data_IF_576438533382
#
_entry.id   IF_576438533382
#
_cell.length_a   1.000
_cell.length_b   1.000
_cell.length_c   1.000
_cell.angle_alpha   90.00
_cell.angle_beta   90.00
_cell.angle_gamma   90.00
#
_symmetry.space_group_name_H-M   'P 1'
#
loop_
_entity.id
_entity.type
_entity.pdbx_description
1 polymer ?
#
# COMPACT_ATOMS: atom_id res chain seq x y z
N UNK A 1 -11.37 -2.74 3.12
CA UNK A 1 -10.34 -3.80 4.45
C UNK A 1 -9.33 -4.23 3.54
N UNK A 2 -8.14 -4.37 4.90
CA UNK A 2 -7.05 -5.38 4.22
C UNK A 2 -6.60 -6.73 4.91
N UNK A 3 -6.57 -7.51 3.86
CA UNK A 3 -6.21 -8.77 4.28
C UNK A 3 -4.73 -9.82 3.71
N UNK A 4 -4.06 -9.84 4.94
CA UNK A 4 -2.79 -10.38 4.38
C UNK A 4 -2.44 -11.72 4.30
N UNK A 5 -2.24 -12.13 2.60
CA UNK A 5 -1.83 -13.19 2.09
C UNK A 5 -0.31 -14.08 2.43
N UNK A 6 0.92 -13.31 2.89
CA UNK A 6 2.11 -13.62 2.59
C UNK A 6 1.92 -14.89 4.14
N UNK A 7 2.46 -15.88 3.97
CA UNK A 7 2.63 -16.79 5.07
C UNK A 7 4.30 -16.55 5.68
N UNK A 8 4.16 -16.36 6.89
CA UNK A 8 5.61 -16.92 7.45
C UNK A 8 6.42 -15.47 7.76
N UNK A 9 5.76 -14.56 7.38
CA UNK A 9 6.60 -13.01 7.82
C UNK A 9 5.30 -11.96 8.76
N UNK A 10 5.00 -11.55 9.34
CA UNK A 10 3.94 -10.96 9.79
C UNK A 10 4.12 -9.68 9.53
N UNK A 11 3.24 -8.45 9.97
CA UNK A 11 3.85 -7.21 9.43
C UNK A 11 4.43 -6.75 11.10
N UNK A 12 5.08 -7.08 12.03
CA UNK A 12 5.55 -6.23 13.17
C UNK A 12 7.17 -6.94 12.28
N UNK A 13 7.26 -8.30 11.90
CA UNK A 13 8.23 -8.66 11.45
C UNK A 13 8.78 -7.74 10.18
N UNK A 14 7.77 -7.09 9.24
CA UNK A 14 7.78 -6.49 8.05
C UNK A 14 8.51 -5.32 8.90
N UNK A 15 8.21 -4.22 9.45
CA UNK A 15 8.43 -3.48 10.53
C UNK A 15 10.14 -3.12 10.86
N UNK A 16 10.70 -4.46 11.28
CA UNK A 16 12.08 -4.29 11.53
C UNK A 16 12.96 -5.05 10.47
N UNK A 17 12.60 -6.29 10.04
CA UNK A 17 13.23 -6.89 8.84
C UNK A 17 13.05 -6.47 7.23
N UNK A 18 12.09 -5.62 6.91
CA UNK A 18 11.50 -5.30 5.75
C UNK A 18 11.36 -6.88 4.76
N UNK A 19 11.33 -6.69 3.89
CA UNK A 19 11.09 -8.33 2.82
C UNK A 19 9.45 -7.47 2.22
N UNK A 20 8.80 -8.41 1.86
CA UNK A 20 7.39 -8.73 1.32
C UNK A 20 6.04 -9.00 1.79
N UNK A 21 5.11 -8.21 1.33
CA UNK A 21 3.59 -8.40 1.91
C UNK A 21 3.21 -8.21 1.26
N UNK A 22 2.02 -9.37 1.16
CA UNK A 22 1.24 -9.39 -0.37
C UNK A 22 -0.22 -9.57 0.72
N UNK A 23 -1.17 -8.54 0.05
CA UNK A 23 -2.80 -8.33 1.04
C UNK A 23 -3.53 -8.30 -0.37
N UNK A 24 -4.96 -8.78 -0.04
CA UNK A 24 -6.22 -8.37 -0.77
C UNK A 24 -6.69 -6.92 -0.60
N UNK A 25 -7.05 -6.25 -1.01
CA UNK A 25 -7.53 -5.11 -0.28
C UNK A 25 -8.63 -4.70 -0.86
N UNK A 26 -9.81 -3.60 -0.41
CA UNK A 26 -10.52 -3.38 -0.70
C UNK A 26 -10.37 -1.83 -2.15
N UNK A 27 -11.23 -1.91 -3.07
CA UNK A 27 -10.70 -0.63 -3.83
C UNK A 27 -10.85 1.35 -3.36
N UNK A 28 -11.37 0.98 -1.90
CA UNK A 28 -11.34 1.98 -1.19
C UNK A 28 -10.14 2.14 -0.20
N UNK A 29 -9.70 1.21 0.39
CA UNK A 29 -8.16 0.87 0.86
C UNK A 29 -6.91 1.58 -0.16
N UNK A 30 -7.18 1.84 -1.35
CA UNK A 30 -5.84 1.81 -2.79
C UNK A 30 -6.47 2.97 -2.59
N UNK A 31 -7.86 4.07 -2.86
CA UNK A 31 -8.11 5.55 -3.25
C UNK A 31 -8.30 6.52 -1.79
N UNK A 32 -8.15 5.43 -0.38
CA UNK A 32 -8.20 6.18 0.40
C UNK A 32 -9.70 6.55 0.99
N UNK A 33 -10.60 7.32 0.21
CA UNK A 33 -12.10 7.83 0.69
C UNK A 33 -12.67 7.76 -1.12
N UNK A 34 -12.00 7.97 -2.07
CA UNK A 34 -12.80 7.60 -3.60
C UNK A 34 -11.76 6.10 -4.28
N UNK A 35 -12.55 5.72 -5.56
CA UNK A 35 -12.38 4.70 -6.27
C UNK A 35 -12.00 5.74 -7.79
N UNK A 36 -12.08 6.89 -7.73
CA UNK A 36 -12.09 7.99 -8.49
C UNK A 36 -10.08 7.40 -9.20
N UNK A 37 -9.43 6.99 -8.73
CA UNK A 37 -8.24 6.48 -9.58
C UNK A 37 -8.56 5.78 -10.79
N UNK A 38 -9.43 4.82 -10.50
CA UNK A 38 -9.32 3.56 -11.56
C UNK A 38 -10.19 4.04 -12.87
N UNK A 39 -10.65 5.48 -13.08
CA UNK A 39 -10.85 6.12 -14.41
C UNK A 39 -9.73 7.33 -14.34
N UNK A 40 -8.58 7.67 -14.05
CA UNK A 40 -7.37 7.76 -14.13
C UNK A 40 -6.74 7.30 -15.52
N UNK A 41 -6.95 8.84 -16.89
CA UNK A 41 -6.24 8.18 -18.15
C UNK A 41 -4.77 7.25 -17.83
N UNK A 42 -4.45 7.71 -17.05
CA UNK A 42 -2.76 6.81 -17.37
C UNK A 42 -3.26 6.22 -15.78
N UNK A 43 -4.29 5.20 -15.58
CA UNK A 43 -4.39 4.20 -14.72
C UNK A 43 -4.92 2.87 -14.98
N UNK A 44 -6.26 3.91 -16.22
CA UNK A 44 -7.29 2.35 -16.67
C UNK A 44 -7.26 1.58 -17.33
N UNK A 45 -6.39 1.58 -18.25
CA UNK A 45 -5.75 0.46 -19.02
C UNK A 45 -4.52 -0.80 -18.35
N UNK A 46 -4.01 0.04 -17.27
CA UNK A 46 -3.01 -0.71 -16.59
C UNK A 46 -3.69 -1.09 -15.04
N UNK A 47 -4.56 -1.00 -14.49
CA UNK A 47 -5.64 -1.96 -13.41
C UNK A 47 -4.92 -3.39 -13.62
N UNK A 48 -5.33 -3.80 -13.93
CA UNK A 48 -4.55 -5.54 -14.23
C UNK A 48 -3.46 -5.68 -14.66
N UNK A 49 -2.58 -5.16 -14.59
CA UNK A 49 -1.27 -5.27 -15.05
C UNK A 49 -0.60 -4.93 -13.52
N UNK A 50 -0.55 -3.72 -12.96
CA UNK A 50 0.14 -3.27 -11.75
C UNK A 50 0.66 -1.87 -12.01
N UNK A 51 -0.08 -0.97 -10.94
CA UNK A 51 0.33 -0.21 -10.91
C UNK A 51 0.68 0.80 -9.48
N UNK A 52 1.58 1.80 -9.35
CA UNK A 52 1.74 2.36 -8.25
C UNK A 52 0.92 3.76 -7.70
N UNK A 53 0.56 4.10 -6.97
CA UNK A 53 0.21 5.35 -6.53
C UNK A 53 1.21 6.23 -5.31
N UNK A 54 2.19 6.45 -5.99
CA UNK A 54 3.46 7.31 -5.07
C UNK A 54 3.43 7.77 -3.50
N UNK A 55 3.15 7.40 -2.34
CA UNK A 55 3.17 8.67 -1.39
C UNK A 55 3.94 10.35 -1.73
N UNK A 56 3.50 10.94 -0.90
CA UNK A 56 3.30 12.36 -0.81
C UNK A 56 5.18 12.22 -0.12
N UNK A 57 6.06 13.33 -1.01
CA UNK A 57 7.07 13.50 -0.35
C UNK A 57 7.39 13.66 1.77
N UNK A 58 5.83 13.84 1.91
CA UNK A 58 5.54 14.20 3.49
C UNK A 58 6.21 13.12 4.38
N UNK A 59 6.12 11.76 3.94
CA UNK A 59 6.13 10.70 4.29
C UNK A 59 7.45 10.36 4.45
N UNK A 60 8.37 10.70 3.95
CA UNK A 60 9.80 10.84 4.01
C UNK A 60 10.28 11.46 5.47
N UNK A 61 9.94 12.29 5.89
CA UNK A 61 9.89 13.23 7.39
C UNK A 61 9.49 12.39 8.49
N UNK A 62 10.29 12.37 8.98
CA UNK A 62 10.55 11.33 10.41
C UNK A 62 9.24 12.11 11.29
N UNK A 63 8.94 13.34 11.11
CA UNK A 63 7.94 14.20 12.18
C UNK A 63 6.22 13.87 11.62
N UNK A 64 6.09 13.93 10.37
CA UNK A 64 5.15 13.56 9.36
C UNK A 64 4.74 12.22 10.20
N UNK A 65 5.62 11.34 9.51
CA UNK A 65 5.82 9.31 9.68
C UNK A 65 5.25 9.09 11.63
N UNK A 66 5.53 10.06 12.09
CA UNK A 66 5.56 9.45 13.39
C UNK A 66 3.96 9.94 13.74
N UNK A 67 3.77 10.69 13.21
CA UNK A 67 1.97 10.98 13.25
C UNK A 67 1.02 9.96 12.90
N UNK A 68 1.84 9.85 11.09
CA UNK A 68 0.51 8.85 10.63
C UNK A 68 0.48 7.28 11.52
N UNK A 69 2.27 6.66 11.81
CA UNK A 69 2.31 5.73 12.41
C UNK A 69 1.28 5.56 14.07
N UNK A 70 1.09 6.47 14.66
CA UNK A 70 0.17 6.50 15.68
C UNK A 70 -1.25 6.45 15.33
N UNK A 71 -1.62 7.38 14.46
CA UNK A 71 -3.01 8.11 14.23
C UNK A 71 -3.79 7.60 12.55
N UNK A 72 -2.70 7.11 11.94
CA UNK A 72 -3.37 6.06 10.76
C UNK A 72 -4.15 4.93 11.00
N UNK A 73 -4.98 4.43 10.05
CA UNK A 73 -5.33 3.07 10.39
C UNK A 73 -4.27 2.37 10.03
N UNK A 74 -4.84 0.85 9.66
CA UNK A 74 -3.43 -0.21 9.39
C UNK A 74 -3.43 0.28 7.99
N UNK A 75 -3.45 0.08 7.03
CA UNK A 75 -3.44 0.30 5.86
C UNK A 75 -2.45 1.63 5.82
N UNK A 76 -3.14 2.70 5.91
CA UNK A 76 -2.27 3.54 5.92
C UNK A 76 -0.61 3.25 6.62
N UNK A 77 -0.73 3.07 7.75
CA UNK A 77 0.73 2.77 8.26
C UNK A 77 1.43 2.42 7.40
N UNK A 78 1.01 1.02 7.34
CA UNK A 78 1.57 0.17 6.56
C UNK A 78 2.08 1.09 5.16
N UNK A 79 1.90 1.73 4.58
CA UNK A 79 2.04 2.08 2.87
C UNK A 79 2.90 2.85 4.04
N UNK A 80 3.10 3.98 4.35
CA UNK A 80 3.48 4.58 5.00
C UNK A 80 4.95 4.81 5.05
N UNK A 81 4.78 3.74 6.55
CA UNK A 81 6.69 2.93 6.85
C UNK A 81 6.95 2.25 5.27
N UNK A 82 6.42 1.79 4.81
CA UNK A 82 7.08 1.02 3.43
C UNK A 82 7.74 2.28 2.12
N UNK A 83 7.08 3.49 1.80
CA UNK A 83 7.72 4.79 1.52
C UNK A 83 8.73 5.18 2.19
N UNK A 84 8.68 5.35 3.23
CA UNK A 84 9.26 5.87 4.65
C UNK A 84 10.87 5.05 4.55
N UNK A 85 10.74 4.10 4.45
CA UNK A 85 12.36 3.38 4.16
C UNK A 85 12.71 2.87 2.67
N UNK A 86 12.10 3.53 1.76
CA UNK A 86 12.26 3.76 0.05
C UNK A 86 11.91 2.57 -0.47
N UNK A 87 10.91 1.76 -0.12
CA UNK A 87 9.70 0.95 -0.70
C UNK A 87 8.97 1.32 -1.58
N UNK A 88 8.12 0.45 -1.68
CA UNK A 88 6.94 0.69 -2.93
C UNK A 88 5.98 -0.31 -2.92
N UNK A 89 4.71 0.21 -3.27
CA UNK A 89 3.03 -0.29 -2.86
C UNK A 89 3.17 -0.82 -4.14
N UNK A 90 2.87 -1.70 -4.96
CA UNK A 90 1.87 -1.78 -6.47
C UNK A 90 1.04 -2.63 -6.04
N UNK A 91 -0.44 -2.10 -6.70
CA UNK A 91 -1.50 -2.52 -6.85
C UNK A 91 -2.02 -3.44 -8.27
N UNK A 92 -2.75 -4.27 -8.08
CA UNK A 92 -2.96 -5.03 -8.86
C UNK A 92 -4.54 -4.94 -8.81
N UNK A 93 -5.64 -5.01 -10.27
CA UNK A 93 -6.75 -5.29 -9.90
C UNK A 93 -7.50 -6.99 -10.24
N UNK A 94 -7.70 -7.67 -9.00
CA UNK A 94 -8.32 -8.84 -9.50
C UNK A 94 -9.70 -9.02 -10.26
N UNK A 95 -9.94 -10.28 -11.15
CA UNK A 95 -11.17 -10.64 -11.47
C UNK A 95 -12.27 -10.36 -10.60
N UNK A 96 -12.83 -10.78 -9.19
CA UNK A 96 -13.60 -10.24 -8.66
C UNK A 96 -13.58 -8.35 -8.24
N UNK A 97 -13.06 -7.40 -8.82
CA UNK A 97 -12.83 -6.35 -8.35
C UNK A 97 -11.85 -5.74 -7.40
N UNK A 98 -11.16 -6.87 -6.11
CA UNK A 98 -10.65 -6.72 -5.20
C UNK A 98 -9.12 -6.19 -5.42
N UNK A 99 -8.55 -5.73 -5.04
CA UNK A 99 -7.07 -5.32 -5.51
C UNK A 99 -6.05 -6.31 -4.47
N UNK A 100 -5.11 -6.86 -5.34
CA UNK A 100 -3.67 -7.53 -4.63
C UNK A 100 -2.89 -6.21 -4.52
N UNK A 101 -2.23 -6.17 -3.87
CA UNK A 101 -1.02 -4.97 -2.73
C UNK A 101 0.03 -5.95 -2.91
N UNK A 102 1.35 -5.34 -3.06
CA UNK A 102 2.82 -5.97 -3.07
C UNK A 102 3.21 -4.67 -2.33
N UNK A 103 3.58 -4.74 -1.23
CA UNK A 103 4.36 -4.01 -0.52
C UNK A 103 5.31 -4.31 -0.10
N UNK A 104 6.81 -3.67 -0.68
CA UNK A 104 8.42 -4.39 -0.47
C UNK A 104 9.22 -3.26 -0.01
N UNK A 105 10.15 -3.72 0.78
CA UNK A 105 11.21 -2.79 1.12
C UNK A 105 12.28 -3.61 1.61
N UNK A 106 13.90 -3.21 1.43
CA UNK A 106 15.06 -4.15 1.50
C UNK A 106 16.11 -3.19 2.07
#
# INVERSE_FOLDING_TARGET
>A
MATLLTKGLTVQDYYKIGGVLEFELDALEVGGNSTDFEKFPSLVNILSTGFELPATSMVADPKFLAQILVHGDFWTKLHAYTYAMGGSVVYKQLPSGRYHARSEWI
#
